data_IF_123806818686
#
_entry.id   IF_123806818686
#
_cell.length_a   1.000
_cell.length_b   1.000
_cell.length_c   1.000
_cell.angle_alpha   90.00
_cell.angle_beta   90.00
_cell.angle_gamma   90.00
#
_symmetry.space_group_name_H-M   'P 1'
#
loop_
_entity.id
_entity.type
_entity.pdbx_description
1 polymer ?
#
# COMPACT_ATOMS: atom_id res chain seq x y z
N UNK A 1 22.03 -12.79 -38.17
CA UNK A 1 21.72 -12.04 -39.37
C UNK A 1 21.26 -10.62 -39.15
N UNK A 2 21.87 -9.71 -39.34
CA UNK A 2 21.29 -8.34 -38.52
C UNK A 2 20.95 -7.79 -40.13
N UNK A 3 19.49 -7.58 -40.69
CA UNK A 3 19.20 -7.18 -41.63
C UNK A 3 19.32 -5.47 -41.02
N UNK A 4 20.51 -5.01 -41.65
CA UNK A 4 20.10 -3.15 -41.57
C UNK A 4 20.02 -3.13 -43.03
N UNK A 5 18.50 -2.10 -42.83
CA UNK A 5 17.75 -1.68 -43.83
C UNK A 5 18.59 -0.11 -44.09
N UNK A 6 18.47 -0.30 -45.62
CA UNK A 6 19.05 1.06 -45.83
C UNK A 6 17.68 1.74 -46.13
N UNK A 7 17.98 3.12 -44.98
CA UNK A 7 16.50 3.99 -44.83
C UNK A 7 16.73 5.09 -45.87
N UNK A 8 17.71 5.50 -47.08
CA UNK A 8 18.33 6.51 -47.43
C UNK A 8 17.14 6.45 -48.62
N UNK A 9 16.65 5.75 -48.80
CA UNK A 9 15.17 6.05 -49.60
C UNK A 9 13.60 6.71 -49.23
N UNK A 10 12.82 7.18 -50.10
CA UNK A 10 11.53 7.62 -50.11
C UNK A 10 10.87 6.64 -49.50
N UNK A 11 10.52 6.40 -48.24
CA UNK A 11 9.78 5.12 -48.05
C UNK A 11 7.99 5.51 -48.23
N UNK A 12 7.47 4.44 -48.65
CA UNK A 12 5.82 4.59 -48.62
C UNK A 12 5.14 4.67 -47.16
N UNK A 13 3.89 4.87 -47.19
CA UNK A 13 3.23 5.03 -45.94
C UNK A 13 3.08 3.47 -45.58
N UNK A 14 3.31 2.70 -46.39
CA UNK A 14 2.95 1.37 -45.98
C UNK A 14 4.60 0.39 -45.33
N UNK A 15 5.28 1.02 -45.99
CA UNK A 15 6.65 0.42 -45.93
C UNK A 15 6.88 1.01 -44.72
N UNK A 16 6.67 2.10 -44.13
CA UNK A 16 7.01 2.70 -42.62
C UNK A 16 6.06 1.90 -41.38
N UNK A 17 4.38 1.54 -41.79
CA UNK A 17 3.78 0.78 -41.13
C UNK A 17 4.21 -0.48 -40.69
N UNK A 18 5.14 -0.93 -41.14
CA UNK A 18 5.76 -2.39 -41.05
C UNK A 18 7.11 -2.32 -40.55
N UNK A 19 7.21 -1.14 -39.81
CA UNK A 19 8.88 -0.74 -39.05
C UNK A 19 8.36 -0.90 -37.58
N UNK A 20 9.22 -1.07 -36.47
CA UNK A 20 8.92 -1.55 -35.73
C UNK A 20 8.87 -0.05 -34.67
N UNK A 21 7.74 -0.28 -33.78
CA UNK A 21 7.02 1.60 -32.95
C UNK A 21 8.58 1.69 -31.98
N UNK A 22 8.66 3.02 -31.72
CA UNK A 22 10.42 3.28 -31.37
C UNK A 22 9.62 3.08 -29.36
N UNK A 23 8.43 2.61 -29.23
CA UNK A 23 7.65 2.38 -27.54
C UNK A 23 7.90 0.82 -28.07
N UNK A 24 7.83 -0.23 -28.61
CA UNK A 24 7.72 -1.87 -28.83
C UNK A 24 9.30 -1.96 -28.58
N UNK A 25 10.08 -1.06 -29.17
CA UNK A 25 11.59 -1.45 -28.95
C UNK A 25 12.35 -0.93 -27.58
N UNK A 26 11.51 -0.37 -26.86
CA UNK A 26 11.77 0.49 -25.77
C UNK A 26 11.46 -0.89 -24.47
N UNK A 27 10.31 -1.20 -24.85
CA UNK A 27 9.36 -2.41 -24.44
C UNK A 27 10.22 -3.55 -24.23
N UNK A 28 10.79 -3.92 -25.27
CA UNK A 28 11.41 -5.33 -25.60
C UNK A 28 12.82 -5.11 -24.89
N UNK A 29 13.59 -4.11 -24.64
CA UNK A 29 14.45 -4.27 -24.05
C UNK A 29 14.44 -3.91 -22.88
N UNK A 30 13.65 -3.39 -22.37
CA UNK A 30 13.16 -2.99 -21.10
C UNK A 30 13.23 -4.59 -20.50
N UNK A 31 12.08 -5.34 -20.87
CA UNK A 31 11.81 -7.32 -20.77
C UNK A 31 13.24 -7.64 -20.66
N UNK A 32 14.25 -7.71 -21.41
CA UNK A 32 15.35 -8.32 -22.14
C UNK A 32 16.28 -7.73 -20.52
N UNK A 33 16.28 -6.60 -20.47
CA UNK A 33 17.04 -6.11 -18.80
C UNK A 33 16.14 -6.55 -17.66
N UNK A 34 15.14 -6.79 -17.74
CA UNK A 34 14.51 -7.16 -16.47
C UNK A 34 13.99 -5.76 -15.69
N UNK A 35 14.01 -4.39 -16.88
CA UNK A 35 13.40 -3.46 -16.07
C UNK A 35 11.43 -3.34 -16.38
N UNK A 36 11.36 -2.47 -15.33
CA UNK A 36 9.68 -2.43 -15.68
C UNK A 36 9.38 -1.66 -17.02
N UNK A 37 8.23 -2.47 -17.75
CA UNK A 37 7.60 -1.68 -18.87
C UNK A 37 6.60 -0.74 -18.81
N UNK A 38 6.26 -0.55 -17.80
CA UNK A 38 5.23 0.19 -17.15
C UNK A 38 5.04 0.76 -15.95
N UNK A 39 6.41 2.06 -16.07
CA UNK A 39 6.63 2.43 -14.60
C UNK A 39 5.73 3.75 -14.24
N UNK A 40 5.58 3.51 -12.90
CA UNK A 40 4.49 4.76 -12.05
C UNK A 40 5.62 6.16 -11.57
N UNK A 41 4.87 6.86 -12.06
CA UNK A 41 5.43 8.34 -12.08
C UNK A 41 5.17 8.86 -10.46
N UNK A 42 6.21 8.60 -9.47
CA UNK A 42 5.56 9.04 -8.28
C UNK A 42 6.57 10.47 -7.69
N UNK A 43 5.51 10.96 -7.25
CA UNK A 43 6.24 12.13 -6.38
C UNK A 43 7.13 12.18 -5.09
N UNK A 44 8.28 12.28 -5.33
CA UNK A 44 9.04 12.63 -4.29
C UNK A 44 9.05 14.06 -3.75
N UNK A 45 8.82 14.34 -2.53
CA UNK A 45 9.03 15.78 -1.92
C UNK A 45 10.38 15.50 -1.16
N UNK A 46 11.64 16.09 -1.33
CA UNK A 46 12.77 16.43 -0.18
C UNK A 46 12.57 16.74 0.94
N UNK A 47 13.57 16.92 1.94
CA UNK A 47 13.46 17.63 3.27
C UNK A 47 13.53 19.32 2.81
N UNK A 48 14.31 19.39 1.95
CA UNK A 48 14.39 20.83 1.29
C UNK A 48 12.72 21.48 0.63
N UNK A 49 12.02 20.45 0.37
CA UNK A 49 10.95 21.17 -0.33
C UNK A 49 10.94 21.29 -1.51
N UNK A 50 12.16 20.53 -2.71
CA UNK A 50 12.34 20.32 -3.47
C UNK A 50 11.38 19.02 -4.07
N UNK A 51 10.49 19.49 -5.81
CA UNK A 51 9.40 18.17 -5.75
C UNK A 51 10.22 17.49 -6.85
N UNK A 52 10.32 16.27 -7.29
CA UNK A 52 11.06 15.39 -8.12
C UNK A 52 9.72 14.48 -8.58
N UNK A 53 9.77 13.78 -9.78
CA UNK A 53 8.91 12.67 -10.48
C UNK A 53 9.95 11.58 -10.80
N UNK A 54 9.73 10.47 -9.98
CA UNK A 54 10.56 9.50 -9.84
C UNK A 54 9.82 8.40 -10.30
N UNK A 55 10.26 7.57 -11.67
CA UNK A 55 9.87 6.32 -11.52
C UNK A 55 10.03 4.98 -11.11
N UNK A 56 8.50 4.52 -10.59
CA UNK A 56 9.08 3.26 -9.73
C UNK A 56 7.66 2.07 -10.40
N UNK A 57 8.83 0.83 -10.22
CA UNK A 57 7.98 -0.08 -10.97
C UNK A 57 6.62 -0.69 -10.62
N UNK A 58 6.04 -1.05 -11.87
CA UNK A 58 4.61 -1.19 -11.00
C UNK A 58 4.19 -2.47 -10.43
N UNK A 59 5.08 -3.20 -10.11
CA UNK A 59 4.58 -4.08 -8.97
C UNK A 59 3.51 -5.15 -9.45
N UNK A 60 3.16 -5.19 -11.08
CA UNK A 60 2.19 -5.92 -11.15
C UNK A 60 2.99 -7.55 -11.05
N UNK A 61 1.82 -8.71 -10.50
CA UNK A 61 1.91 -9.80 -10.12
C UNK A 61 1.90 -10.66 -11.47
N UNK A 62 1.21 -9.73 -12.31
CA UNK A 62 0.49 -10.91 -13.35
C UNK A 62 1.38 -10.35 -15.08
N UNK A 63 2.08 -11.82 -15.58
CA UNK A 63 2.93 -11.90 -16.72
C UNK A 63 2.38 -11.09 -17.85
N UNK A 64 1.18 -10.95 -18.26
CA UNK A 64 0.36 -10.25 -19.25
C UNK A 64 0.32 -8.91 -19.24
N UNK A 65 0.72 -8.40 -17.85
CA UNK A 65 0.69 -7.01 -17.97
C UNK A 65 2.12 -6.09 -17.84
N UNK A 66 2.98 -7.25 -16.76
CA UNK A 66 4.59 -6.97 -17.09
C UNK A 66 5.40 -8.18 -15.91
N UNK A 67 6.09 -8.75 -17.40
CA UNK A 67 6.59 -10.06 -17.38
C UNK A 67 7.67 -9.81 -16.35
N UNK A 68 8.68 -8.58 -16.24
CA UNK A 68 9.52 -8.49 -15.17
C UNK A 68 9.63 -8.17 -13.94
N UNK A 69 8.67 -7.45 -13.74
CA UNK A 69 7.72 -7.12 -12.02
C UNK A 69 6.94 -8.28 -11.75
N UNK A 70 6.43 -9.13 -12.85
CA UNK A 70 6.02 -10.67 -12.43
C UNK A 70 6.89 -11.56 -11.50
N UNK A 71 7.91 -12.24 -12.67
CA UNK A 71 9.44 -12.61 -12.78
C UNK A 71 9.67 -12.06 -11.14
N UNK A 72 9.96 -11.03 -11.13
CA UNK A 72 10.60 -10.18 -9.60
C UNK A 72 9.45 -10.96 -8.56
N UNK A 73 8.67 -10.15 -8.77
CA UNK A 73 7.26 -11.08 -7.20
C UNK A 73 7.46 -12.31 -7.03
N UNK A 74 7.52 -13.36 -8.36
CA UNK A 74 7.53 -14.63 -8.46
C UNK A 74 8.95 -15.56 -7.31
N UNK A 75 10.68 -14.43 -7.59
CA UNK A 75 11.44 -14.76 -7.36
C UNK A 75 11.93 -14.22 -5.87
N UNK A 76 10.92 -12.94 -5.57
CA UNK A 76 10.99 -13.02 -3.97
C UNK A 76 10.14 -13.65 -3.24
N UNK A 77 8.81 -14.36 -3.75
CA UNK A 77 7.95 -15.46 -2.60
C UNK A 77 8.46 -16.27 -2.75
N UNK A 78 9.33 -17.11 -3.46
CA UNK A 78 10.27 -18.00 -3.77
C UNK A 78 11.43 -17.90 -2.18
N UNK A 79 11.82 -17.20 -2.34
CA UNK A 79 12.72 -16.80 -1.45
C UNK A 79 12.17 -16.52 0.04
N UNK A 80 10.71 -16.01 0.37
CA UNK A 80 10.31 -15.68 1.05
C UNK A 80 9.91 -16.85 1.87
N UNK A 81 9.36 -17.71 1.17
CA UNK A 81 8.90 -18.99 1.40
C UNK A 81 10.13 -20.49 1.93
N UNK A 82 11.49 -20.42 0.87
CA UNK A 82 12.35 -20.98 1.44
C UNK A 82 12.98 -20.51 2.63
N UNK A 83 13.13 -19.36 3.18
CA UNK A 83 13.48 -18.40 4.22
C UNK A 83 12.68 -18.74 5.84
N UNK A 84 11.49 -19.11 5.05
CA UNK A 84 10.66 -18.99 6.19
C UNK A 84 9.84 -17.89 6.84
N UNK A 85 9.91 -16.94 5.68
CA UNK A 85 9.40 -15.18 5.97
C UNK A 85 8.08 -15.65 6.34
N UNK A 86 7.14 -16.32 7.15
CA UNK A 86 5.82 -16.50 7.30
C UNK A 86 5.66 -16.70 9.06
N UNK A 87 4.85 -15.69 9.57
CA UNK A 87 4.19 -15.88 11.31
C UNK A 87 3.54 -17.09 10.98
N UNK A 88 4.22 -17.93 12.16
CA UNK A 88 3.46 -18.91 12.81
C UNK A 88 2.56 -18.61 13.72
N UNK A 89 3.00 -18.14 14.51
CA UNK A 89 1.79 -17.66 15.69
C UNK A 89 1.20 -15.80 15.12
N UNK A 90 0.37 -15.79 15.75
CA UNK A 90 -0.23 -14.45 15.92
C UNK A 90 0.93 -13.79 16.56
N UNK A 91 0.91 -12.22 15.69
CA UNK A 91 1.76 -11.26 16.35
C UNK A 91 1.18 -10.51 17.71
N UNK A 92 1.98 -10.57 18.55
CA UNK A 92 1.32 -10.05 20.30
C UNK A 92 1.49 -8.82 19.65
N UNK A 93 -0.28 -8.20 19.85
CA UNK A 93 -0.48 -6.87 19.40
C UNK A 93 -0.97 -6.52 20.98
N UNK A 94 -0.89 -7.08 21.96
CA UNK A 94 -1.45 -6.43 23.21
C UNK A 94 -0.44 -5.33 23.50
N UNK A 95 -1.39 -3.92 23.44
CA UNK A 95 -0.36 -3.05 24.37
C UNK A 95 -0.59 -3.14 25.62
N UNK A 96 0.62 -2.20 26.59
CA UNK A 96 1.19 -2.29 27.55
C UNK A 96 0.07 -1.30 28.78
N UNK A 97 -0.07 -2.07 29.54
CA UNK A 97 -0.79 -0.81 30.41
C UNK A 97 -0.17 0.27 30.72
N UNK A 98 -0.86 1.05 31.11
CA UNK A 98 -0.21 2.79 31.17
C UNK A 98 0.38 2.22 32.90
N UNK A 99 1.39 3.10 32.66
CA UNK A 99 2.51 3.23 33.86
C UNK A 99 1.28 4.27 34.68
N UNK A 100 2.01 4.13 36.60
CA UNK A 100 1.56 5.27 37.10
C UNK A 100 2.16 6.57 36.50
N UNK A 101 2.90 6.42 36.47
CA UNK A 101 3.51 8.46 35.77
C UNK A 101 2.57 8.65 34.49
N UNK A 102 2.38 7.63 33.34
CA UNK A 102 1.60 7.42 32.39
C UNK A 102 0.04 8.72 32.51
N UNK A 103 -0.32 7.91 33.99
CA UNK A 103 -1.75 8.44 34.40
C UNK A 103 -1.36 9.72 35.07
N UNK A 104 -0.87 9.68 36.07
CA UNK A 104 0.22 10.80 36.58
C UNK A 104 -0.16 12.68 35.60
N UNK A 105 0.67 11.94 34.40
CA UNK A 105 0.70 13.04 33.56
C UNK A 105 -0.76 12.82 33.00
N UNK A 106 -0.96 12.41 32.22
CA UNK A 106 -2.68 12.56 31.81
C UNK A 106 -3.57 13.17 32.80
N UNK A 107 -3.60 13.16 34.11
CA UNK A 107 -4.16 13.86 34.56
C UNK A 107 -3.88 15.05 35.04
N UNK A 108 -2.70 15.55 35.15
CA UNK A 108 -2.50 16.93 35.08
C UNK A 108 -2.66 17.26 34.04
N UNK A 109 -2.29 16.72 32.98
CA UNK A 109 -3.01 17.32 31.57
C UNK A 109 -4.34 17.80 31.68
N UNK A 110 -5.26 17.10 31.85
CA UNK A 110 -6.58 17.13 32.53
C UNK A 110 -7.19 17.84 33.11
N UNK A 111 -6.66 18.49 34.59
CA UNK A 111 -7.00 19.87 35.00
C UNK A 111 -6.40 20.66 34.42
N UNK A 112 -4.96 20.98 33.83
CA UNK A 112 -4.88 21.64 32.89
C UNK A 112 -6.10 22.30 31.28
N UNK A 113 -5.96 21.31 31.50
CA UNK A 113 -7.12 21.47 30.43
C UNK A 113 -8.91 21.81 30.38
N UNK A 114 -8.69 21.64 32.01
CA UNK A 114 -10.13 22.35 32.67
C UNK A 114 -10.14 23.48 33.11
N UNK A 115 -8.84 24.13 33.34
CA UNK A 115 -8.48 25.65 33.97
C UNK A 115 -8.06 26.37 32.67
N UNK A 116 -7.62 25.91 31.39
CA UNK A 116 -7.87 26.54 30.44
C UNK A 116 -9.25 26.76 29.55
N UNK A 117 -10.73 25.74 30.11
CA UNK A 117 -11.67 26.18 29.04
C UNK A 117 -11.87 26.95 30.42
N UNK A 118 -12.20 26.84 31.42
CA UNK A 118 -12.28 28.15 32.53
C UNK A 118 -11.74 29.57 32.41
N UNK A 119 -10.33 29.91 31.85
CA UNK A 119 -9.38 30.87 31.60
C UNK A 119 -10.22 31.31 29.71
N UNK A 120 -10.31 30.77 29.35
CA UNK A 120 -10.86 30.81 27.89
C UNK A 120 -12.33 31.39 27.94
N UNK A 121 -13.33 30.73 28.67
CA UNK A 121 -14.92 31.47 29.16
C UNK A 121 -14.36 32.73 29.43
N UNK A 122 -13.80 33.41 30.40
CA UNK A 122 -13.36 34.25 30.84
C UNK A 122 -13.03 35.87 30.19
N UNK A 123 -12.21 35.05 29.23
CA UNK A 123 -11.46 35.76 27.98
C UNK A 123 -9.67 36.00 28.57
N UNK A 124 -9.46 35.71 29.90
CA UNK A 124 -8.02 35.37 30.37
C UNK A 124 -6.97 35.14 29.08
N UNK A 125 -6.60 36.07 28.30
CA UNK A 125 -5.62 35.39 27.28
C UNK A 125 -4.74 35.25 27.31
N UNK A 126 -3.73 36.04 28.90
CA UNK A 126 -2.39 35.89 29.60
C UNK A 126 -2.47 34.80 30.61
N UNK A 127 -3.26 34.20 30.47
CA UNK A 127 -3.43 32.71 31.77
C UNK A 127 -3.69 31.43 30.54
N UNK A 128 -4.31 31.90 29.64
CA UNK A 128 -4.71 31.19 28.61
C UNK A 128 -3.59 30.38 27.83
N UNK A 129 -2.61 31.37 27.43
CA UNK A 129 -1.46 31.32 26.67
C UNK A 129 -0.12 30.56 27.51
N UNK A 130 -0.31 30.70 28.93
CA UNK A 130 1.02 30.13 30.04
C UNK A 130 -0.06 29.03 30.18
N UNK A 131 -0.72 28.29 29.93
CA UNK A 131 -1.74 27.35 30.18
C UNK A 131 -1.15 26.11 29.07
N UNK A 132 -1.46 27.03 28.06
CA UNK A 132 -0.99 26.38 26.44
C UNK A 132 0.63 25.92 26.53
N UNK A 133 1.28 26.60 26.97
CA UNK A 133 2.97 26.61 27.14
C UNK A 133 3.00 25.28 28.21
N UNK A 134 2.34 25.03 29.51
CA UNK A 134 2.50 23.91 30.22
C UNK A 134 1.98 22.49 29.58
N UNK A 135 0.99 22.79 28.83
CA UNK A 135 0.35 21.41 28.33
C UNK A 135 1.02 20.89 26.94
N UNK A 136 1.78 21.98 26.71
CA UNK A 136 2.57 22.02 25.32
C UNK A 136 3.98 20.77 26.17
N UNK A 137 4.96 21.62 26.90
CA UNK A 137 5.39 20.78 27.75
C UNK A 137 4.74 19.34 27.88
N UNK A 138 3.99 19.42 29.03
CA UNK A 138 3.58 17.80 29.23
C UNK A 138 3.18 17.16 28.20
N UNK A 139 2.75 17.51 26.91
CA UNK A 139 2.47 16.91 26.04
C UNK A 139 4.12 16.24 25.44
N UNK A 140 4.88 16.87 25.65
CA UNK A 140 6.15 16.18 25.42
C UNK A 140 6.67 15.18 26.29
N UNK A 141 6.57 15.70 27.75
CA UNK A 141 6.35 14.34 28.14
C UNK A 141 6.02 13.33 28.20
N UNK A 142 4.78 13.23 28.06
CA UNK A 142 4.23 12.42 27.69
C UNK A 142 4.30 11.32 26.30
N UNK A 143 4.75 12.10 25.13
CA UNK A 143 5.46 11.08 24.29
C UNK A 143 6.74 10.50 24.60
N UNK A 144 7.51 11.24 25.35
CA UNK A 144 9.15 11.02 25.84
C UNK A 144 8.69 9.88 26.76
N UNK A 145 7.85 9.94 27.68
CA UNK A 145 7.33 8.45 27.81
C UNK A 145 6.78 7.64 27.73
N UNK A 146 6.26 7.60 26.06
CA UNK A 146 6.44 6.55 25.42
C UNK A 146 4.83 6.48 24.89
N UNK A 147 3.79 7.67 25.52
CA UNK A 147 2.50 7.99 25.11
C UNK A 147 2.36 7.69 23.67
N UNK A 148 1.76 6.32 23.22
CA UNK A 148 1.19 6.72 21.41
C UNK A 148 -0.15 7.31 21.03
N UNK A 149 -0.13 7.90 20.25
CA UNK A 149 -1.31 8.28 19.39
C UNK A 149 -1.75 10.00 19.43
N UNK A 150 -2.51 10.83 19.19
CA UNK A 150 -2.62 12.06 18.98
C UNK A 150 -3.23 12.47 20.18
N UNK A 151 -3.16 13.09 20.60
CA UNK A 151 -3.03 14.28 22.12
C UNK A 151 -4.51 14.76 21.51
N UNK A 152 -5.82 15.28 22.42
CA UNK A 152 -6.22 16.49 22.23
C UNK A 152 -6.38 17.60 22.17
N UNK A 153 -6.18 18.32 21.13
CA UNK A 153 -5.58 19.78 21.17
C UNK A 153 -6.66 20.37 21.93
N UNK A 154 -6.21 21.86 22.94
CA UNK A 154 -6.75 22.72 23.89
C UNK A 154 -7.92 23.35 23.16
N UNK A 155 -7.60 23.68 21.35
CA UNK A 155 -8.56 24.05 20.84
C UNK A 155 -8.75 22.93 19.81
N UNK A 156 -9.72 22.09 19.73
CA UNK A 156 -10.03 21.02 18.40
C UNK A 156 -10.67 22.31 17.44
N UNK A 157 -10.55 22.13 16.35
CA UNK A 157 -11.37 22.35 15.24
C UNK A 157 -12.45 21.76 14.86
N UNK A 158 -13.62 22.54 14.13
CA UNK A 158 -14.58 22.41 14.06
C UNK A 158 -14.98 20.71 13.59
N UNK A 159 -15.79 20.06 14.06
CA UNK A 159 -15.44 19.04 13.62
C UNK A 159 -16.83 19.08 11.75
N UNK A 160 -16.05 18.32 11.32
CA UNK A 160 -16.94 18.16 9.91
C UNK A 160 -17.94 17.64 10.14
N UNK A 161 -19.24 18.02 9.13
CA UNK A 161 -20.60 17.88 9.18
C UNK A 161 -20.59 16.42 8.21
N UNK A 162 -20.26 15.40 8.95
CA UNK A 162 -20.63 13.78 7.77
C UNK A 162 -21.91 13.84 7.27
N UNK A 163 -22.10 14.19 6.62
CA UNK A 163 -23.32 13.38 5.70
C UNK A 163 -23.54 12.08 5.95
N UNK A 164 -24.60 10.90 6.45
CA UNK A 164 -24.89 10.01 6.33
C UNK A 164 -25.28 9.76 5.43
N UNK A 165 -24.06 8.70 4.71
CA UNK A 165 -24.44 7.66 3.70
C UNK A 165 -25.64 6.91 3.69
N UNK A 166 -26.67 6.72 4.28
CA UNK A 166 -27.56 5.84 5.01
C UNK A 166 -28.25 5.11 3.62
N UNK A 167 -27.63 3.66 4.28
CA UNK A 167 -27.19 2.42 3.26
C UNK A 167 -28.86 2.80 2.79
N UNK A 168 -29.49 1.78 2.00
CA UNK A 168 -30.50 1.15 1.33
C UNK A 168 -31.21 0.51 2.30
N UNK A 169 -32.34 0.58 2.57
CA UNK A 169 -33.33 -0.68 3.85
C UNK A 169 -34.44 -1.04 2.93
N UNK A 170 -34.14 -0.91 1.27
CA UNK A 170 -34.99 -2.15 0.51
C UNK A 170 -34.49 -3.38 0.24
N UNK A 171 -33.03 -2.94 1.04
CA UNK A 171 -32.38 -4.72 0.29
C UNK A 171 -31.88 -5.33 1.50
N UNK A 172 -32.25 -6.85 1.83
CA UNK A 172 -31.50 -7.50 2.97
C UNK A 172 -30.31 -7.56 2.45
N UNK A 173 -29.36 -7.80 3.81
CA UNK A 173 -28.49 -7.75 3.64
C UNK A 173 -27.62 -8.98 3.27
N UNK A 174 -26.47 -9.21 2.77
CA UNK A 174 -25.81 -10.93 1.81
C UNK A 174 -25.12 -11.34 3.13
N UNK A 175 -25.42 -12.35 3.60
CA UNK A 175 -24.85 -13.44 4.48
C UNK A 175 -23.11 -12.64 4.30
N UNK A 176 -22.67 -12.22 5.52
CA UNK A 176 -21.62 -11.97 5.82
C UNK A 176 -20.60 -12.95 5.94
N UNK A 177 -19.05 -13.05 5.99
CA UNK A 177 -18.33 -14.32 6.78
C UNK A 177 -18.02 -13.41 7.95
N UNK A 178 -18.35 -14.24 9.37
CA UNK A 178 -17.91 -13.96 10.34
C UNK A 178 -16.46 -13.69 10.41
N UNK A 179 -16.06 -12.51 11.29
CA UNK A 179 -14.94 -11.48 11.05
C UNK A 179 -14.02 -12.55 12.36
N UNK A 180 -12.82 -13.16 11.89
CA UNK A 180 -11.89 -13.54 12.81
C UNK A 180 -11.19 -12.50 13.36
N UNK A 181 -10.59 -12.96 14.41
CA UNK A 181 -9.34 -11.79 15.41
C UNK A 181 -8.50 -12.37 15.12
N UNK A 182 -8.07 -12.84 13.84
CA UNK A 182 -6.43 -13.49 13.56
C UNK A 182 -6.48 -12.66 12.35
N UNK A 183 -4.74 -12.71 12.36
CA UNK A 183 -3.97 -12.20 11.00
C UNK A 183 -3.11 -13.38 10.66
N UNK A 184 -2.87 -14.42 11.60
CA UNK A 184 -2.63 -15.96 10.46
C UNK A 184 -3.90 -16.29 10.05
N UNK A 185 -3.77 -16.87 8.88
CA UNK A 185 -4.08 -17.84 8.26
C UNK A 185 -4.46 -19.15 8.89
N UNK A 186 -5.57 -19.56 8.65
CA UNK A 186 -5.84 -21.42 8.96
C UNK A 186 -5.61 -22.14 8.10
N UNK A 187 -4.25 -22.88 9.41
CA UNK A 187 -3.48 -24.11 8.55
C UNK A 187 -4.23 -24.98 8.01
N UNK A 188 -3.58 -25.73 7.05
CA UNK A 188 -4.78 -26.62 5.99
C UNK A 188 -3.59 -27.98 6.46
N UNK A 189 -4.33 -29.04 6.22
CA UNK A 189 -4.17 -30.48 6.26
C UNK A 189 -2.90 -30.32 7.46
N UNK A 190 -2.72 -29.70 8.57
CA UNK A 190 -2.08 -30.02 9.67
C UNK A 190 -0.94 -29.16 9.91
N UNK A 191 -0.44 -28.53 8.07
CA UNK A 191 1.08 -28.25 8.04
C UNK A 191 0.98 -27.15 7.20
N UNK A 192 0.28 -26.89 6.40
CA UNK A 192 0.54 -26.13 5.46
C UNK A 192 -0.26 -24.57 5.50
N UNK A 193 0.47 -23.47 5.40
CA UNK A 193 0.03 -22.25 5.78
C UNK A 193 -0.38 -21.62 4.62
N UNK A 194 -1.58 -21.21 4.49
CA UNK A 194 -1.77 -20.18 3.09
C UNK A 194 -0.48 -18.79 2.80
N UNK A 195 0.27 -18.50 3.88
CA UNK A 195 1.43 -17.92 3.57
C UNK A 195 2.57 -18.69 3.39
N UNK A 196 2.71 -20.02 3.25
CA UNK A 196 3.45 -20.89 2.44
C UNK A 196 3.11 -21.21 0.94
N UNK A 197 1.89 -20.65 0.50
CA UNK A 197 1.19 -21.37 -1.08
C UNK A 197 2.26 -20.02 -2.05
N UNK A 198 2.75 -20.87 -3.03
CA UNK A 198 3.19 -20.34 -4.00
C UNK A 198 2.41 -20.61 -4.98
N UNK A 199 1.31 -19.87 -5.25
CA UNK A 199 1.01 -20.30 -6.84
C UNK A 199 1.64 -20.31 -7.93
N UNK A 200 2.10 -21.35 -8.64
CA UNK A 200 2.84 -21.79 -10.04
C UNK A 200 1.38 -21.34 -10.78
N UNK A 201 1.74 -19.99 -11.50
CA UNK A 201 0.91 -19.65 -12.33
C UNK A 201 1.41 -21.00 -13.38
N UNK A 202 0.91 -21.68 -13.91
CA UNK A 202 1.00 -22.49 -15.53
C UNK A 202 1.41 -21.23 -16.20
N UNK A 203 2.26 -21.39 -17.22
CA UNK A 203 2.12 -20.62 -18.81
C UNK A 203 1.14 -20.64 -19.13
N UNK A 204 0.45 -19.48 -19.80
CA UNK A 204 -0.48 -18.95 -20.90
C UNK A 204 -0.90 -20.40 -21.39
N UNK A 205 -2.25 -20.98 -21.09
CA UNK A 205 -2.76 -22.00 -22.54
C UNK A 205 -2.22 -22.10 -23.56
N UNK A 206 -1.74 -21.02 -23.83
CA UNK A 206 -1.70 -20.78 -25.80
C UNK A 206 -2.69 -19.71 -25.98
N UNK A 207 -3.00 -19.64 -27.28
CA UNK A 207 -4.40 -19.08 -27.59
C UNK A 207 -5.72 -19.22 -26.63
N UNK A 208 -6.33 -18.62 -26.72
CA UNK A 208 -8.04 -18.69 -25.99
C UNK A 208 -9.05 -17.80 -27.30
N UNK A 209 -9.91 -18.44 -27.09
CA UNK A 209 -11.02 -17.99 -28.04
C UNK A 209 -11.40 -16.75 -27.21
N UNK A 210 -12.60 -15.71 -27.34
CA UNK A 210 -13.22 -14.81 -26.80
C UNK A 210 -13.93 -14.94 -25.50
N UNK A 211 -14.75 -16.57 -25.33
CA UNK A 211 -15.25 -16.95 -24.24
C UNK A 211 -14.31 -17.11 -23.14
N UNK A 212 -13.03 -16.80 -23.39
CA UNK A 212 -11.87 -17.50 -22.13
C UNK A 212 -11.21 -18.53 -22.07
N UNK A 213 -11.92 -19.71 -23.34
CA UNK A 213 -11.62 -21.05 -23.23
C UNK A 213 -9.94 -21.00 -24.25
N UNK A 214 -9.14 -22.17 -24.14
CA UNK A 214 -8.20 -22.68 -24.94
C UNK A 214 -8.93 -22.99 -26.03
N UNK A 215 -8.02 -22.32 -27.01
CA UNK A 215 -8.83 -22.94 -28.59
C UNK A 215 -7.84 -24.48 -29.07
N UNK A 216 -7.01 -25.30 -28.05
CA UNK A 216 -6.78 -26.55 -28.43
C UNK A 216 -7.03 -27.03 -27.02
N UNK A 217 -7.53 -27.55 -26.39
CA UNK A 217 -7.90 -28.06 -24.92
C UNK A 217 -7.27 -29.63 -24.22
N UNK A 218 -7.01 -30.41 -26.10
CA UNK A 218 -6.54 -31.71 -25.64
C UNK A 218 -4.83 -31.27 -25.94
N UNK A 219 -3.95 -30.34 -26.34
CA UNK A 219 -2.97 -29.91 -26.78
C UNK A 219 -2.76 -28.34 -25.76
N UNK A 220 -2.65 -28.36 -25.17
CA UNK A 220 -2.09 -26.71 -24.37
C UNK A 220 -0.96 -26.53 -24.82
N UNK A 221 -1.04 -25.40 -25.40
CA UNK A 221 0.58 -24.83 -25.87
C UNK A 221 0.93 -23.60 -24.73
N UNK A 222 1.36 -24.14 -23.93
CA UNK A 222 2.13 -23.24 -22.67
C UNK A 222 3.44 -22.64 -23.20
N UNK A 223 3.17 -21.16 -23.03
CA UNK A 223 4.30 -20.29 -23.36
C UNK A 223 4.39 -19.00 -22.22
#
# INVERSE_FOLDING_TARGET
MTTTVDLSGRMTRAQRATLPLSAEVAQALAEQHGVCVRPLAMRRIDTTGRTDIVPVPCGSTREDQCRPCADKARRLRMTQCREGWHLDAEPVTDRATPSEDHKALMATRADLCAVYTECKAIGDEVTCEQIAESVAELDAELRAAGVRGRLTPLDPPPRPVKRSTRRRQDTPDLPRRPIDKRTVGRVFAGRYRPSTFLTLTLDSYGRVDNEGAALDPDRYDYR
#
